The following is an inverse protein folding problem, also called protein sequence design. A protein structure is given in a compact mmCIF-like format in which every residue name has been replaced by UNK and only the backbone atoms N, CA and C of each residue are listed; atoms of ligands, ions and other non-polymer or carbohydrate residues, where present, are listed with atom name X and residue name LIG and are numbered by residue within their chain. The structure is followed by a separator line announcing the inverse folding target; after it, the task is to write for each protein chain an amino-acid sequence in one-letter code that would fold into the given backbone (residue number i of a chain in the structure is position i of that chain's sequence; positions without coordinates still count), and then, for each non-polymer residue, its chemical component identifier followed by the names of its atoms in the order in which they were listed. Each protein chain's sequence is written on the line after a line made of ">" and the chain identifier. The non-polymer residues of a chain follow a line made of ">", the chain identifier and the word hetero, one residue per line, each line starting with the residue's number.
data_IF_569738769864
#
_entry.id   IF_569738769864
#
_cell.length_a   1.000
_cell.length_b   1.000
_cell.length_c   1.000
_cell.angle_alpha   90.00
_cell.angle_beta   90.00
_cell.angle_gamma   90.00
#
_symmetry.space_group_name_H-M   'P 1'
#
loop_
_entity.id
_entity.type
_entity.pdbx_description
1 polymer ?
#
# COMPACT_ATOMS: atom_id res chain seq x y z
N UNK A 1 -3.42 9.00 8.41
CA UNK A 1 -4.21 7.73 7.47
C UNK A 1 -3.69 8.67 5.63
N UNK A 2 -3.10 7.66 5.56
CA UNK A 2 -2.37 8.34 3.93
C UNK A 2 -3.12 7.40 3.01
N UNK A 3 -3.85 8.11 2.26
CA UNK A 3 -5.08 7.75 1.34
C UNK A 3 -3.96 8.55 0.16
N UNK A 4 -5.39 7.07 -1.36
CA UNK A 4 -4.66 7.90 -2.49
C UNK A 4 -4.63 9.04 -2.98
N UNK A 5 -5.87 9.66 -2.59
CA UNK A 5 -6.21 11.12 -2.69
C UNK A 5 -6.06 12.25 -1.89
N UNK A 6 -4.91 11.87 -1.28
CA UNK A 6 -3.91 12.77 -0.80
C UNK A 6 -3.73 13.71 -1.32
N UNK A 7 -3.91 14.52 -1.03
CA UNK A 7 -2.99 16.67 -2.08
C UNK A 7 -1.33 16.12 -1.75
N UNK A 8 -0.62 16.32 -3.23
CA UNK A 8 -0.05 15.65 -3.55
C UNK A 8 1.96 16.55 -2.40
N UNK A 9 1.31 17.71 -2.40
CA UNK A 9 2.52 18.40 -1.26
C UNK A 9 2.57 17.88 -0.40
N UNK A 10 1.70 17.69 0.51
CA UNK A 10 0.99 17.59 1.47
C UNK A 10 1.43 15.83 1.57
N UNK A 11 2.20 14.75 1.03
CA UNK A 11 2.46 13.59 0.76
C UNK A 11 4.35 13.69 0.64
N UNK A 12 4.04 14.62 -0.65
CA UNK A 12 5.74 14.82 -0.61
C UNK A 12 6.56 15.49 0.83
N UNK A 13 5.52 16.56 1.22
CA UNK A 13 5.99 17.12 2.86
C UNK A 13 6.29 16.14 3.74
N UNK A 14 5.27 14.85 4.11
CA UNK A 14 5.73 13.94 4.71
C UNK A 14 6.53 12.85 4.42
N UNK A 15 7.00 12.44 2.98
CA UNK A 15 8.04 11.76 3.09
C UNK A 15 9.21 12.43 3.01
N UNK A 16 9.35 14.06 2.72
CA UNK A 16 10.66 15.00 3.49
C UNK A 16 10.80 14.66 4.82
N UNK A 17 10.03 14.98 5.58
CA UNK A 17 10.18 15.15 7.10
C UNK A 17 10.82 13.04 7.34
N UNK A 18 10.06 12.09 6.62
CA UNK A 18 10.50 11.30 6.67
C UNK A 18 12.14 10.79 6.04
N UNK A 19 12.65 11.53 5.18
CA UNK A 19 13.90 11.55 4.54
C UNK A 19 14.12 10.54 3.65
N UNK A 20 12.44 10.16 2.83
CA UNK A 20 12.17 8.89 1.94
C UNK A 20 12.03 8.95 0.77
N UNK A 21 13.05 8.25 0.03
CA UNK A 21 12.67 8.25 -1.51
C UNK A 21 11.79 7.40 -2.02
N UNK A 22 11.66 6.64 -1.04
CA UNK A 22 10.44 5.22 -1.12
C UNK A 22 9.73 5.03 0.27
N UNK A 23 8.80 5.80 0.68
CA UNK A 23 7.56 5.46 2.23
C UNK A 23 6.73 4.04 1.47
N UNK A 24 7.30 3.10 2.18
CA UNK A 24 6.28 2.24 2.27
C UNK A 24 5.24 2.36 3.76
N UNK A 25 3.97 1.99 3.60
CA UNK A 25 3.12 2.68 4.92
C UNK A 25 2.01 1.38 4.36
N UNK A 26 0.87 1.48 5.12
CA UNK A 26 -0.38 0.29 5.05
C UNK A 26 -1.68 1.30 6.01
N UNK A 27 -1.89 0.66 7.16
CA UNK A 27 -2.97 1.65 7.82
C UNK A 27 -4.07 1.44 6.85
N UNK A 28 -4.57 1.75 6.09
CA UNK A 28 -5.89 1.94 5.10
C UNK A 28 -6.57 0.29 4.59
N UNK A 29 -5.10 -0.49 4.59
CA UNK A 29 -5.66 -1.60 3.39
C UNK A 29 -6.12 -1.81 2.08
N UNK A 30 -5.92 -0.52 1.75
CA UNK A 30 -6.10 -0.19 0.26
C UNK A 30 -4.86 -0.13 -0.85
N UNK A 31 -4.19 -1.10 -1.59
CA UNK A 31 -3.06 -1.01 -2.12
C UNK A 31 -3.18 0.22 -2.86
N UNK A 32 -1.96 0.62 -2.72
CA UNK A 32 -1.68 1.88 -4.34
C UNK A 32 -0.45 1.80 -3.98
N UNK A 33 -0.22 2.87 -5.33
CA UNK A 33 1.44 3.47 -5.94
C UNK A 33 1.15 4.50 -5.95
N UNK A 34 1.91 6.00 -5.92
CA UNK A 34 1.87 7.15 -6.45
C UNK A 34 3.36 7.20 -6.17
N UNK A 35 3.75 7.74 -7.56
CA UNK A 35 5.10 8.51 -7.66
C UNK A 35 5.31 10.09 -8.21
N UNK A 36 5.77 10.90 -7.30
CA UNK A 36 5.38 11.99 -6.94
C UNK A 36 7.10 12.78 -7.43
N UNK A 37 6.51 13.57 -8.29
CA UNK A 37 7.73 14.22 -9.14
C UNK A 37 8.14 15.79 -8.30
N UNK A 38 9.30 15.94 -7.94
CA UNK A 38 9.55 16.93 -7.22
C UNK A 38 11.19 17.80 -8.35
N UNK A 39 10.40 19.04 -8.85
CA UNK A 39 12.20 20.08 -9.35
C UNK A 39 12.54 20.87 -8.29
N UNK A 40 13.84 20.59 -8.15
CA UNK A 40 14.45 21.56 -7.09
C UNK A 40 16.25 21.95 -8.31
N UNK A 41 16.16 23.36 -8.50
CA UNK A 41 17.47 23.58 -9.02
C UNK A 41 17.77 23.17 -10.67
N UNK A 42 15.97 22.77 -11.21
CA UNK A 42 16.15 22.38 -12.64
C UNK A 42 16.20 20.76 -12.63
N UNK A 43 16.73 19.86 -11.90
CA UNK A 43 16.85 18.91 -11.36
C UNK A 43 15.09 17.83 -11.00
N UNK A 44 14.69 17.11 -11.64
CA UNK A 44 13.62 17.02 -11.34
C UNK A 44 14.07 15.01 -10.92
N UNK A 45 13.34 14.89 -9.16
CA UNK A 45 13.66 13.83 -8.94
C UNK A 45 12.47 13.21 -8.59
N UNK A 46 12.24 11.78 -8.35
CA UNK A 46 11.07 11.08 -8.48
C UNK A 46 10.70 10.47 -7.04
N UNK A 47 9.63 10.30 -6.24
CA UNK A 47 9.44 9.83 -5.03
C UNK A 47 8.08 8.85 -5.17
N UNK A 48 8.49 7.80 -4.38
CA UNK A 48 7.24 6.25 -4.16
C UNK A 48 6.72 6.24 -3.27
N UNK A 49 5.77 6.67 -2.78
CA UNK A 49 4.32 6.53 -1.92
C UNK A 49 3.96 5.36 -2.35
N UNK A 50 4.16 4.27 -1.18
CA UNK A 50 3.70 2.86 -1.36
C UNK A 50 2.87 2.31 -0.41
N UNK A 51 1.29 2.16 -0.62
CA UNK A 51 0.61 1.75 0.38
C UNK A 51 0.34 0.22 -0.18
N UNK A 52 1.25 -0.59 1.02
CA UNK A 52 1.73 -2.29 1.00
C UNK A 52 0.34 -2.86 1.01
N UNK A 53 -1.28 -2.30 1.33
CA UNK A 53 -2.50 -3.42 1.34
C UNK A 53 -2.52 -4.14 3.30
N UNK A 54 -3.38 -5.24 2.90
CA UNK A 54 -2.94 -5.67 3.83
C UNK A 54 -3.02 -6.92 3.14
N UNK A 55 -2.43 -7.90 4.63
CA UNK A 55 -2.14 -9.64 4.24
C UNK A 55 -3.31 -10.05 5.03
N UNK A 56 -4.01 -9.44 6.23
CA UNK A 56 -5.13 -10.51 6.56
C UNK A 56 -6.47 -9.57 6.83
N UNK A 57 -6.61 -8.31 6.35
CA UNK A 57 -7.75 -7.72 6.57
C UNK A 57 -7.77 -6.59 5.07
N UNK A 58 -8.00 -7.16 3.53
CA UNK A 58 -7.96 -6.62 2.96
C UNK A 58 -9.67 -5.08 2.57
N UNK A 59 -9.33 -3.99 2.07
CA UNK A 59 -10.40 -3.17 2.29
C UNK A 59 -10.70 -2.38 0.61
N UNK A 60 -10.45 -3.22 -0.38
CA UNK A 60 -10.56 -2.86 -1.45
C UNK A 60 -11.68 -3.80 -2.34
N UNK A 61 -12.47 -4.38 -2.06
CA UNK A 61 -13.28 -5.39 -2.63
C UNK A 61 -12.36 -6.70 -2.99
N UNK A 62 -11.27 -7.23 -2.14
CA UNK A 62 -10.61 -8.52 -2.94
C UNK A 62 -10.37 -8.63 -1.50
N UNK A 63 -11.05 -10.12 -1.41
CA UNK A 63 -10.47 -10.58 -0.28
C UNK A 63 -9.45 -11.64 -0.20
N UNK A 64 -8.81 -11.74 -1.18
CA UNK A 64 -6.77 -12.00 -1.05
C UNK A 64 -6.69 -11.45 -0.31
N UNK A 65 -5.22 -12.26 0.76
CA UNK A 65 -4.11 -11.54 1.12
C UNK A 65 -3.91 -10.54 0.22
N UNK A 66 -2.88 -9.87 0.58
CA UNK A 66 -2.16 -8.60 -0.52
C UNK A 66 -0.63 -8.42 0.17
N UNK A 67 0.63 -8.27 -0.57
CA UNK A 67 1.94 -7.50 -0.01
C UNK A 67 2.59 -7.25 -1.65
N UNK A 68 3.38 -6.34 -1.34
CA UNK A 68 4.09 -5.76 -2.34
C UNK A 68 5.25 -6.69 -2.70
N UNK A 69 5.99 -6.64 -3.68
CA UNK A 69 7.65 -7.21 -4.40
C UNK A 69 7.76 -5.36 -4.92
N UNK A 70 8.99 -4.84 -3.95
CA UNK A 70 9.56 -4.02 -4.59
C UNK A 70 10.91 -4.21 -5.47
N UNK A 71 11.15 -4.10 -6.09
CA UNK A 71 12.24 -4.19 -7.28
C UNK A 71 13.21 -3.01 -7.43
N UNK A 72 14.11 -2.96 -7.21
CA UNK A 72 15.15 -2.13 -7.18
C UNK A 72 16.37 -2.16 -7.67
N UNK A 73 16.68 -1.72 -9.03
CA UNK A 73 17.98 -2.49 -9.59
C UNK A 73 19.40 -1.80 -9.04
N UNK A 74 20.27 -2.08 -9.76
CA UNK A 74 21.99 -1.41 -9.82
C UNK A 74 21.67 -0.19 -10.07
N UNK A 75 20.97 0.03 -11.45
CA UNK A 75 20.79 1.19 -12.37
C UNK A 75 19.56 2.67 -11.89
N UNK A 76 18.89 1.56 -9.94
CA UNK A 76 17.89 2.57 -10.07
C UNK A 76 18.18 4.09 -9.60
N UNK A 77 17.07 5.17 -10.11
CA UNK A 77 17.69 6.71 -9.81
C UNK A 77 16.53 7.39 -9.62
N UNK A 78 16.64 8.11 -8.69
CA UNK A 78 15.55 9.13 -8.11
C UNK A 78 14.90 9.98 -9.51
N UNK A 79 15.65 10.25 -10.73
CA UNK A 79 15.88 10.97 -11.44
C UNK A 79 14.88 10.20 -12.69
N UNK A 80 14.87 8.79 -12.67
CA UNK A 80 13.70 8.13 -13.62
C UNK A 80 12.66 7.27 -12.62
N UNK A 81 11.92 8.13 -13.62
CA UNK A 81 10.60 7.57 -12.67
C UNK A 81 9.49 6.17 -12.73
N UNK A 82 10.16 5.60 -13.67
CA UNK A 82 9.88 4.35 -13.88
C UNK A 82 10.89 2.90 -13.48
N UNK A 83 12.52 3.95 -12.60
CA UNK A 83 13.21 2.96 -12.63
C UNK A 83 13.39 2.00 -11.21
N UNK A 84 12.03 2.34 -10.29
CA UNK A 84 11.84 1.45 -9.70
C UNK A 84 10.17 0.70 -9.57
N UNK A 85 10.26 -0.53 -9.72
CA UNK A 85 8.46 -1.06 -9.85
C UNK A 85 8.09 -1.51 -9.05
N UNK A 86 6.83 -1.57 -9.11
CA UNK A 86 6.27 -1.99 -7.84
C UNK A 86 5.13 -3.31 -8.08
N UNK A 87 5.19 -4.21 -7.53
CA UNK A 87 4.12 -5.97 -8.23
C UNK A 87 3.38 -5.72 -6.46
N UNK A 88 2.14 -5.41 -6.87
CA UNK A 88 0.91 -5.80 -5.95
C UNK A 88 0.25 -6.93 -6.18
N UNK A 89 1.21 -8.02 -5.10
CA UNK A 89 0.93 -9.86 -5.06
C UNK A 89 -0.56 -9.81 -4.29
N UNK A 90 -1.47 -10.81 -5.14
CA UNK A 90 -2.62 -10.84 -4.28
C UNK A 90 -2.42 -12.94 -4.49
N UNK A 91 -2.64 -13.31 -2.49
CA UNK A 91 -2.48 -14.51 -2.46
C UNK A 91 -3.63 -14.92 -1.97
N UNK A 92 -4.44 -16.13 -2.29
CA UNK A 92 -5.65 -17.01 -1.93
C UNK A 92 -5.13 -17.64 -0.59
N UNK A 93 -6.16 -17.34 0.70
CA UNK A 93 -6.26 -18.09 1.46
C UNK A 93 -7.97 -18.76 1.81
N UNK A 94 -7.56 -19.26 3.23
CA UNK A 94 -9.08 -20.34 3.58
C UNK A 94 -10.08 -19.24 4.04
N UNK A 95 -10.15 -17.47 3.61
CA UNK A 95 -10.80 -16.42 4.52
C UNK A 95 -12.09 -17.28 4.87
N UNK A 96 -12.85 -18.40 4.46
CA UNK A 96 -14.18 -18.69 5.25
C UNK A 96 -13.06 -19.53 6.59
N UNK A 97 -12.59 -19.98 6.45
CA UNK A 97 -11.89 -20.60 7.85
C UNK A 97 -11.78 -19.56 8.72
N UNK A 98 -10.97 -18.29 8.34
CA UNK A 98 -10.94 -17.42 9.25
C UNK A 98 -11.88 -16.81 9.50
N UNK A 99 -12.99 -16.57 9.02
CA UNK A 99 -14.00 -16.10 9.43
C UNK A 99 -15.11 -16.66 10.04
N UNK A 100 -15.36 -18.22 10.08
CA UNK A 100 -15.69 -18.99 10.60
C UNK A 100 -15.07 -18.61 12.24
N UNK A 101 -13.61 -18.72 12.60
CA UNK A 101 -12.74 -18.36 14.01
C UNK A 101 -13.24 -17.54 14.20
N UNK A 102 -13.79 -16.45 13.40
CA UNK A 102 -14.20 -14.84 14.03
C UNK A 102 -15.53 -14.80 14.88
N UNK A 103 -16.47 -16.31 13.72
CA UNK A 103 -17.92 -15.88 14.38
C UNK A 103 -17.82 -16.78 15.97
N UNK A 104 -16.84 -18.04 15.63
CA UNK A 104 -16.84 -19.07 16.84
C UNK A 104 -16.38 -17.98 18.72
N UNK A 105 -15.41 -17.00 17.93
CA UNK A 105 -15.11 -16.23 18.79
C UNK A 105 -15.78 -15.08 19.93
N UNK A 106 -15.39 -14.51 20.84
CA UNK A 106 -16.26 -13.33 21.44
C UNK A 106 -15.97 -12.31 20.54
N UNK A 107 -15.70 -12.36 19.42
CA UNK A 107 -15.30 -10.91 18.42
C UNK A 107 -16.81 -10.53 17.38
N UNK A 108 -16.85 -9.82 17.39
CA UNK A 108 -18.09 -9.22 16.65
C UNK A 108 -17.98 -9.81 15.13
N UNK A 109 -18.96 -10.47 14.80
CA UNK A 109 -19.43 -11.25 13.32
C UNK A 109 -19.35 -10.45 12.24
N UNK A 110 -19.50 -8.82 12.67
CA UNK A 110 -18.92 -8.49 11.73
C UNK A 110 -17.50 -7.74 10.73
N UNK A 111 -16.48 -8.11 12.33
CA UNK A 111 -14.75 -9.12 11.49
C UNK A 111 -14.94 -10.08 10.39
N UNK A 112 -15.93 -11.14 10.58
CA UNK A 112 -16.18 -11.93 9.72
C UNK A 112 -16.53 -11.32 7.70
N UNK A 113 -17.49 -10.76 8.40
CA UNK A 113 -18.19 -9.99 6.74
C UNK A 113 -17.26 -9.44 6.28
N UNK A 114 -16.43 -8.24 6.53
CA UNK A 114 -15.53 -8.06 6.21
C UNK A 114 -14.32 -8.63 5.55
N UNK A 115 -13.91 -9.97 6.48
CA UNK A 115 -12.94 -11.20 5.82
C UNK A 115 -13.71 -11.42 4.26
N UNK A 116 -15.32 -11.78 4.54
CA UNK A 116 -15.87 -12.70 2.96
C UNK A 116 -15.94 -11.24 1.87
N UNK A 117 -15.99 -10.23 2.68
CA UNK A 117 -16.48 -9.32 1.44
C UNK A 117 -15.54 -8.25 0.89
N UNK A 118 -14.22 -8.08 1.98
CA UNK A 118 -13.05 -7.65 1.87
C UNK A 118 -13.27 -5.71 2.78
N UNK A 119 -14.27 -5.80 3.28
CA UNK A 119 -14.00 -4.02 3.86
C UNK A 119 -13.59 -4.28 5.41
#
# INVERSE_FOLDING_TARGET
>A
YLFEDREEKSMLRIMKDADADILCFGHTHKPFHRVIAETNDGVTSHRHAINIGSVGKPKDNDKRGGYVLLNIKEDSSILTADSITVDFIRFEYDYEKAAKAVEESPLPNGYADNLRNGY
#
